data_IF_864440609392
#
_entry.id   IF_864440609392
#
_cell.length_a   1.000
_cell.length_b   1.000
_cell.length_c   1.000
_cell.angle_alpha   90.00
_cell.angle_beta   90.00
_cell.angle_gamma   90.00
#
_symmetry.space_group_name_H-M   'P 1'
#
loop_
_entity.id
_entity.type
_entity.pdbx_description
1 polymer ?
#
# COMPACT_ATOMS: atom_id res chain seq x y z
N UNK A 1 1.14 14.51 43.31
CA UNK A 1 1.77 14.03 42.44
C UNK A 1 0.88 13.41 41.43
N UNK A 2 1.09 13.58 40.12
CA UNK A 2 -0.08 12.53 39.06
C UNK A 2 1.60 12.00 38.49
N UNK A 3 1.53 11.11 38.31
CA UNK A 3 2.16 10.09 38.04
C UNK A 3 1.80 10.15 36.45
N UNK A 4 2.72 10.25 35.31
CA UNK A 4 1.80 10.21 33.97
C UNK A 4 2.18 8.87 33.56
N UNK A 5 1.16 8.00 32.99
CA UNK A 5 1.18 6.62 32.68
C UNK A 5 2.50 6.78 31.44
N UNK A 6 3.19 6.27 31.25
CA UNK A 6 3.72 6.55 29.88
C UNK A 6 2.69 5.39 28.47
N UNK A 7 2.48 6.32 27.31
CA UNK A 7 1.36 5.66 26.39
C UNK A 7 3.08 4.48 25.60
N UNK A 8 2.48 3.19 26.24
CA UNK A 8 3.25 2.16 25.37
C UNK A 8 2.63 2.54 23.86
N UNK A 9 3.75 2.11 23.12
CA UNK A 9 3.69 2.16 21.82
C UNK A 9 2.90 1.23 21.01
N UNK A 10 1.82 0.73 20.22
CA UNK A 10 1.08 -0.08 19.73
C UNK A 10 1.73 -0.74 18.23
N UNK A 11 2.96 -1.19 18.63
CA UNK A 11 3.92 -1.35 17.81
C UNK A 11 4.41 -3.05 17.54
N UNK A 12 3.50 -3.49 16.82
CA UNK A 12 3.65 -5.13 16.48
C UNK A 12 2.51 -5.99 16.78
N UNK A 13 1.13 -5.77 16.47
CA UNK A 13 -0.13 -6.22 16.10
C UNK A 13 -0.63 -6.57 14.67
N UNK A 14 0.09 -5.65 13.95
CA UNK A 14 -1.01 -5.33 12.67
C UNK A 14 -0.37 -6.01 11.10
N UNK A 15 0.78 -6.51 11.84
CA UNK A 15 1.39 -7.51 10.30
C UNK A 15 0.50 -8.73 9.95
N UNK A 16 -0.03 -9.08 10.87
CA UNK A 16 -0.71 -11.01 10.36
C UNK A 16 -2.19 -10.23 10.52
N UNK A 17 -3.26 -9.29 10.59
CA UNK A 17 -4.12 -8.84 10.21
C UNK A 17 -4.20 -8.79 8.38
N UNK A 18 -2.81 -7.58 7.96
CA UNK A 18 -3.23 -7.62 6.86
C UNK A 18 -2.76 -8.93 5.81
N UNK A 19 -2.59 -10.34 6.22
CA UNK A 19 -2.35 -10.87 5.16
C UNK A 19 -3.80 -11.90 4.99
N UNK A 20 -4.38 -11.64 5.52
CA UNK A 20 -5.76 -12.37 5.59
C UNK A 20 -6.59 -11.09 4.65
N UNK A 21 -6.54 -9.67 5.31
CA UNK A 21 -7.49 -8.76 4.80
C UNK A 21 -8.36 -9.19 3.39
N UNK A 22 -9.62 -8.69 3.25
CA UNK A 22 -10.54 -8.70 2.22
C UNK A 22 -9.91 -7.78 1.71
N UNK A 23 -10.64 -7.39 0.03
CA UNK A 23 -10.51 -6.24 -0.95
C UNK A 23 -11.31 -4.95 -0.01
N UNK A 24 -12.28 -5.20 0.44
CA UNK A 24 -13.02 -4.42 1.20
C UNK A 24 -12.28 -4.07 2.71
N UNK A 25 -11.51 -4.41 3.28
CA UNK A 25 -10.46 -4.02 4.46
C UNK A 25 -9.05 -2.73 3.79
N UNK A 26 -8.88 -3.77 2.30
CA UNK A 26 -7.89 -3.30 2.00
C UNK A 26 -8.13 -1.78 1.22
N UNK A 27 -9.10 -1.73 0.77
CA UNK A 27 -9.99 -0.54 0.16
C UNK A 27 -10.17 0.65 1.41
N UNK A 28 -10.67 0.29 2.45
CA UNK A 28 -11.01 1.04 3.38
C UNK A 28 -9.70 1.83 4.36
N UNK A 29 -8.75 1.51 3.96
CA UNK A 29 -7.20 1.86 5.08
C UNK A 29 -6.32 2.84 3.77
N UNK A 30 -6.91 2.39 2.46
CA UNK A 30 -6.18 3.43 1.46
C UNK A 30 -7.13 4.60 1.36
N UNK A 31 -5.64 5.93 1.30
CA UNK A 31 -6.00 7.07 0.76
C UNK A 31 -6.89 7.27 -0.53
N UNK A 32 -7.37 8.23 -0.74
CA UNK A 32 -8.52 8.24 -1.71
C UNK A 32 -7.99 8.26 -3.35
N UNK A 33 -6.64 8.54 -3.33
CA UNK A 33 -5.91 8.40 -4.45
C UNK A 33 -5.50 7.30 -4.94
N UNK A 34 -4.40 6.51 -4.01
CA UNK A 34 -4.35 4.68 -4.13
C UNK A 34 -5.62 3.73 -3.75
N UNK A 35 -7.13 4.52 -3.61
CA UNK A 35 -8.30 3.51 -3.51
C UNK A 35 -8.51 3.64 -5.51
N UNK A 36 -8.60 4.72 -5.71
CA UNK A 36 -9.04 4.64 -6.90
C UNK A 36 -8.26 3.86 -8.08
N UNK A 37 -7.12 3.74 -7.87
CA UNK A 37 -5.67 2.88 -8.21
C UNK A 37 -6.36 1.35 -7.80
N UNK A 38 -6.63 0.54 -6.88
CA UNK A 38 -6.91 0.07 -6.34
C UNK A 38 -8.50 -0.72 -7.17
N UNK A 39 -9.61 0.42 -7.20
CA UNK A 39 -10.39 -0.21 -8.00
C UNK A 39 -10.46 0.00 -9.37
N UNK A 40 -9.28 0.50 -9.96
CA UNK A 40 -8.73 0.27 -11.24
C UNK A 40 -8.26 -0.87 -11.70
N UNK A 41 -7.35 -1.43 -11.10
CA UNK A 41 -6.49 -2.49 -11.02
C UNK A 41 -7.13 -4.15 -10.67
N UNK A 42 -8.36 -3.62 -9.67
CA UNK A 42 -9.25 -5.09 -9.10
C UNK A 42 -9.88 -5.37 -10.68
N UNK A 43 -10.52 -4.34 -10.94
CA UNK A 43 -11.64 -4.46 -12.15
C UNK A 43 -10.87 -5.03 -13.57
N UNK A 44 -9.84 -4.70 -13.77
CA UNK A 44 -8.81 -5.21 -14.50
C UNK A 44 -8.80 -6.49 -14.28
N UNK A 45 -8.12 -6.70 -12.98
CA UNK A 45 -7.96 -8.31 -13.14
C UNK A 45 -9.09 -9.70 -13.11
N UNK A 46 -10.20 -8.64 -12.49
CA UNK A 46 -11.66 -9.51 -12.10
C UNK A 46 -11.93 -9.91 -13.91
N UNK A 47 -11.51 -8.94 -14.15
CA UNK A 47 -12.41 -9.02 -16.19
C UNK A 47 -11.13 -9.91 -16.93
N UNK A 48 -10.27 -9.89 -16.54
CA UNK A 48 -9.07 -10.90 -17.12
C UNK A 48 -9.32 -12.51 -17.04
N UNK A 49 -9.87 -12.29 -15.50
CA UNK A 49 -10.25 -13.68 -14.77
C UNK A 49 -11.07 -14.14 -15.45
N UNK A 50 -12.13 -13.62 -15.54
CA UNK A 50 -13.78 -13.87 -16.51
C UNK A 50 -13.23 -14.51 -17.54
N UNK A 51 -12.50 -13.91 -18.39
CA UNK A 51 -11.98 -14.11 -19.89
C UNK A 51 -11.13 -16.13 -19.71
N UNK A 52 -10.12 -15.53 -18.40
CA UNK A 52 -9.25 -16.85 -18.84
C UNK A 52 -9.39 -17.81 -17.74
N UNK A 53 -10.58 -17.85 -16.96
CA UNK A 53 -10.76 -18.80 -15.93
C UNK A 53 -9.15 -18.88 -15.00
N UNK A 54 -8.68 -17.96 -14.72
CA UNK A 54 -7.56 -17.46 -14.06
C UNK A 54 -7.83 -17.12 -12.81
N UNK A 55 -8.06 -17.20 -11.69
CA UNK A 55 -8.02 -16.60 -10.66
C UNK A 55 -6.82 -16.27 -9.96
N UNK A 56 -5.73 -16.47 -10.51
CA UNK A 56 -4.33 -16.41 -9.88
C UNK A 56 -4.06 -14.66 -9.66
N UNK A 57 -4.36 -14.24 -10.94
CA UNK A 57 -4.16 -12.75 -11.70
C UNK A 57 -5.01 -11.29 -10.37
N UNK A 58 -6.09 -12.10 -9.92
CA UNK A 58 -7.12 -11.31 -8.77
C UNK A 58 -6.63 -11.67 -7.21
N UNK A 59 -5.74 -12.98 -6.93
CA UNK A 59 -4.93 -13.17 -5.96
C UNK A 59 -3.67 -12.67 -5.64
N UNK A 60 -3.14 -12.23 -6.64
CA UNK A 60 -1.39 -11.37 -6.83
C UNK A 60 -2.18 -10.38 -6.77
N UNK A 61 -2.94 -9.46 -7.37
CA UNK A 61 -3.37 -8.07 -7.03
C UNK A 61 -3.87 -7.92 -5.65
N UNK A 62 -4.95 -8.79 -4.98
CA UNK A 62 -4.82 -8.35 -3.46
C UNK A 62 -3.93 -8.42 -3.22
N UNK A 63 -2.63 -9.81 -2.82
CA UNK A 63 -1.48 -9.73 -1.99
C UNK A 63 -0.81 -8.42 -2.21
N UNK A 64 -0.89 -7.45 -3.38
CA UNK A 64 0.31 -6.54 -3.84
C UNK A 64 -0.21 -5.70 -3.37
N UNK A 65 -1.97 -5.28 -2.88
CA UNK A 65 -2.82 -4.26 -2.29
C UNK A 65 -2.97 -4.63 -0.88
N UNK A 66 -2.72 -5.59 -0.14
CA UNK A 66 -2.52 -6.39 1.06
C UNK A 66 -0.96 -5.46 1.70
N UNK A 67 -0.17 -5.64 0.46
CA UNK A 67 1.72 -4.74 1.22
C UNK A 67 1.01 -3.40 1.24
N UNK A 68 0.24 -2.79 0.67
CA UNK A 68 -0.05 -1.48 0.59
C UNK A 68 -0.71 -1.11 1.84
N UNK A 69 -1.25 -1.31 1.74
CA UNK A 69 -2.28 -1.29 3.26
C UNK A 69 -1.68 -1.84 4.36
N UNK A 70 -1.16 -2.65 4.42
CA UNK A 70 -0.17 -2.91 5.83
C UNK A 70 1.00 -1.87 6.03
N UNK A 71 1.48 -1.29 4.87
CA UNK A 71 2.31 0.07 4.64
C UNK A 71 1.71 1.61 5.55
N UNK A 72 0.09 1.58 4.38
CA UNK A 72 -0.46 3.13 5.59
C UNK A 72 -0.60 2.77 6.25
N UNK A 73 -1.54 1.50 6.69
CA UNK A 73 -1.69 1.72 7.95
C UNK A 73 -0.21 1.55 9.59
N UNK A 74 0.69 0.94 9.05
CA UNK A 74 1.53 1.23 9.87
C UNK A 74 1.86 2.76 10.09
N UNK A 75 2.09 3.53 8.58
CA UNK A 75 2.38 5.19 8.59
C UNK A 75 1.22 5.76 9.45
N UNK A 76 0.22 5.19 10.00
CA UNK A 76 -0.77 6.24 10.86
C UNK A 76 -1.88 6.58 9.61
N UNK A 77 -2.21 5.79 9.04
CA UNK A 77 -3.57 6.06 7.70
C UNK A 77 -2.48 6.26 6.50
N UNK A 78 -4.35 6.99 5.98
CA UNK A 78 -4.08 7.39 4.47
C UNK A 78 -2.72 8.81 4.38
N UNK A 79 -2.92 9.83 5.52
CA UNK A 79 -2.06 11.22 6.02
C UNK A 79 -0.76 11.15 5.68
N UNK A 80 -0.59 9.85 7.20
CA UNK A 80 0.84 9.77 6.81
C UNK A 80 1.69 8.58 5.90
N UNK A 81 0.72 7.79 5.15
CA UNK A 81 1.38 7.27 4.09
C UNK A 81 1.34 8.72 2.45
N UNK A 82 0.94 9.77 2.55
CA UNK A 82 0.86 10.31 1.77
C UNK A 82 2.17 11.21 2.04
N UNK A 83 2.37 11.80 3.33
CA UNK A 83 3.99 11.89 3.95
C UNK A 83 4.85 11.21 3.84
N UNK A 84 4.95 10.28 3.84
CA UNK A 84 5.89 9.20 3.35
C UNK A 84 6.36 9.28 2.09
N UNK A 85 4.93 9.00 1.25
CA UNK A 85 5.71 9.33 -0.40
C UNK A 85 6.23 10.92 -0.39
N UNK A 86 5.52 11.66 0.02
CA UNK A 86 6.20 12.82 -0.30
C UNK A 86 7.53 13.10 0.00
N UNK A 87 7.79 12.50 0.96
CA UNK A 87 9.79 11.99 2.34
C UNK A 87 10.31 11.24 1.13
N UNK A 88 9.91 10.45 0.52
CA UNK A 88 10.54 9.52 -0.41
C UNK A 88 10.62 10.25 -2.10
N UNK A 89 9.79 11.26 -1.71
CA UNK A 89 9.79 11.85 -3.65
C UNK A 89 10.67 13.27 -3.31
N UNK A 90 10.95 13.97 -2.55
CA UNK A 90 11.89 14.51 -1.78
C UNK A 90 13.09 14.41 -1.75
N UNK A 91 13.50 13.00 -1.54
CA UNK A 91 14.52 12.12 -0.84
C UNK A 91 15.35 11.91 -2.80
N UNK A 92 14.68 11.87 -3.57
CA UNK A 92 14.82 11.39 -4.72
C UNK A 92 15.55 12.44 -5.52
N UNK A 93 14.88 14.00 -5.28
CA UNK A 93 15.09 14.87 -5.53
C UNK A 93 16.57 15.56 -5.43
N UNK A 94 16.40 15.61 -3.91
CA UNK A 94 18.09 16.13 -3.46
C UNK A 94 18.66 14.98 -4.01
N UNK A 95 18.91 13.85 -4.41
CA UNK A 95 19.78 13.39 -5.22
C UNK A 95 19.65 13.58 -6.35
N UNK A 96 21.05 14.41 -7.26
CA UNK A 96 21.10 14.87 -8.59
C UNK A 96 20.99 13.67 -9.20
N UNK A 97 20.70 14.38 -11.18
CA UNK A 97 19.93 13.64 -11.91
C UNK A 97 20.62 11.75 -12.45
N UNK A 98 20.26 11.24 -10.99
CA UNK A 98 20.22 9.53 -11.83
C UNK A 98 18.67 9.54 -12.36
N UNK A 99 18.80 9.54 -13.68
CA UNK A 99 18.27 8.76 -14.47
C UNK A 99 16.78 8.70 -13.96
N UNK A 100 16.12 9.02 -14.95
CA UNK A 100 14.23 8.99 -14.54
C UNK A 100 14.40 7.83 -14.19
N UNK A 101 13.86 6.85 -13.11
CA UNK A 101 13.21 5.53 -13.03
C UNK A 101 11.77 5.64 -12.61
N UNK A 102 10.84 5.02 -13.10
CA UNK A 102 9.82 5.62 -13.81
C UNK A 102 8.76 5.51 -12.57
N UNK A 103 7.55 6.11 -13.12
CA UNK A 103 6.18 5.70 -12.57
C UNK A 103 5.92 5.05 -11.09
N UNK A 104 5.23 5.07 -10.41
CA UNK A 104 5.43 4.00 -9.25
C UNK A 104 5.10 2.75 -9.64
N UNK A 105 4.08 2.07 -10.89
CA UNK A 105 4.22 0.87 -11.42
C UNK A 105 5.71 0.02 -11.61
N UNK A 106 6.69 1.26 -11.72
CA UNK A 106 7.85 0.45 -12.00
C UNK A 106 8.18 0.52 -10.53
N UNK A 107 8.60 1.23 -9.93
CA UNK A 107 9.06 0.65 -8.30
C UNK A 107 8.36 -0.32 -7.53
N UNK A 108 6.96 -0.37 -7.97
CA UNK A 108 6.26 -1.99 -7.45
C UNK A 108 7.21 -3.13 -8.34
N UNK A 109 7.46 -3.10 -9.61
CA UNK A 109 7.98 -4.20 -10.44
C UNK A 109 9.63 -4.50 -10.06
N UNK A 110 10.02 -3.22 -9.75
CA UNK A 110 11.58 -3.27 -8.81
C UNK A 110 11.68 -4.00 -7.33
N UNK A 111 10.66 -4.13 -6.63
CA UNK A 111 10.14 -4.70 -5.66
C UNK A 111 8.97 -6.29 -5.85
N UNK A 112 8.93 -6.43 -6.76
CA UNK A 112 8.14 -7.66 -6.77
C UNK A 112 6.82 -7.32 -6.39
N UNK A 113 6.56 -6.24 -6.63
CA UNK A 113 4.94 -6.28 -5.96
C UNK A 113 4.19 -6.11 -6.33
#
# INVERSE_FOLDING_TARGET
>A
MTTAASPVPPGGGDAGTWAEATPAEVRAVLAPESAVEFDRQWRAALARAADTYDLTIVLQCLDAWRRVARVTAAAGGAEGYRALLDAAATARAGEGPASPRAPWREVRADLGL
#
